data_IF_621625363112
#
_entry.id   IF_621625363112
#
_cell.length_a   1.000
_cell.length_b   1.000
_cell.length_c   1.000
_cell.angle_alpha   90.00
_cell.angle_beta   90.00
_cell.angle_gamma   90.00
#
_symmetry.space_group_name_H-M   'P 1'
#
loop_
_entity.id
_entity.type
_entity.pdbx_description
1 polymer ?
#
# COMPACT_ATOMS: atom_id res chain seq x y z
N UNK A 1 -24.17 -15.36 -5.06
CA UNK A 1 -22.81 -15.32 -3.76
C UNK A 1 -22.34 -14.13 -4.75
N UNK A 2 -21.63 -12.79 -4.51
CA UNK A 2 -20.86 -12.30 -5.21
C UNK A 2 -19.14 -13.11 -5.27
N UNK A 3 -18.61 -12.73 -6.96
CA UNK A 3 -17.35 -13.37 -7.10
C UNK A 3 -16.58 -12.87 -6.13
N UNK A 4 -15.45 -13.62 -5.03
CA UNK A 4 -14.37 -13.07 -4.34
C UNK A 4 -13.30 -12.53 -4.98
N UNK A 5 -12.64 -10.82 -5.19
CA UNK A 5 -12.08 -10.77 -5.85
C UNK A 5 -10.07 -11.48 -4.93
N UNK A 6 -9.69 -12.32 -5.57
CA UNK A 6 -8.67 -13.15 -5.03
C UNK A 6 -7.22 -12.72 -5.75
N UNK A 7 -6.17 -11.67 -4.70
CA UNK A 7 -5.35 -11.13 -5.66
C UNK A 7 -3.51 -11.43 -4.79
N UNK A 8 -2.68 -11.83 -5.37
CA UNK A 8 -1.75 -11.87 -4.71
C UNK A 8 -0.73 -10.64 -4.81
N UNK A 9 -0.52 -10.83 -3.64
CA UNK A 9 0.18 -9.43 -3.35
C UNK A 9 1.62 -9.78 -3.04
N UNK A 10 2.18 -8.54 -3.92
CA UNK A 10 3.88 -8.35 -4.16
C UNK A 10 3.98 -6.99 -2.54
N UNK A 11 4.17 -7.26 -1.94
CA UNK A 11 4.97 -5.91 -0.86
C UNK A 11 5.47 -5.09 -1.18
N UNK A 12 5.95 -3.59 -0.37
CA UNK A 12 7.01 -3.47 -0.43
C UNK A 12 8.40 -3.85 0.15
N UNK A 13 9.66 -3.71 -0.25
CA UNK A 13 10.72 -4.30 0.78
C UNK A 13 11.19 -2.71 1.11
N UNK A 14 12.42 -3.21 2.10
CA UNK A 14 12.97 -1.84 3.34
C UNK A 14 13.63 -0.65 1.81
N UNK A 15 13.88 -1.09 0.52
CA UNK A 15 14.45 0.17 -0.53
C UNK A 15 13.32 0.80 -0.95
N UNK A 16 11.84 0.31 -0.97
CA UNK A 16 11.02 1.25 -1.46
C UNK A 16 10.24 1.45 -0.14
N UNK A 17 10.64 1.21 1.14
CA UNK A 17 10.03 2.47 2.50
C UNK A 17 10.89 3.61 2.19
N UNK A 18 10.17 5.05 1.88
CA UNK A 18 11.03 5.64 1.91
C UNK A 18 10.22 6.69 3.44
N UNK A 19 11.30 7.30 4.09
CA UNK A 19 10.95 8.08 5.64
C UNK A 19 11.97 8.92 5.78
N UNK A 20 11.26 10.51 5.90
CA UNK A 20 12.41 10.96 6.75
C UNK A 20 12.45 11.57 7.69
N UNK A 21 11.74 10.69 8.74
CA UNK A 21 12.12 10.27 10.01
C UNK A 21 12.44 9.11 10.26
N UNK A 22 13.77 8.87 11.17
CA UNK A 22 14.31 7.67 11.53
C UNK A 22 13.23 7.01 12.01
N UNK A 23 13.84 5.51 11.61
CA UNK A 23 13.31 3.76 11.29
C UNK A 23 13.39 3.71 13.06
N UNK A 24 14.32 3.91 13.85
CA UNK A 24 15.02 3.89 15.14
C UNK A 24 13.58 4.51 16.42
N UNK A 25 13.32 5.46 15.76
CA UNK A 25 12.13 6.65 16.05
C UNK A 25 10.68 5.96 16.07
N UNK A 26 10.53 5.74 14.85
CA UNK A 26 9.14 4.79 14.42
C UNK A 26 8.88 3.60 15.40
N UNK A 27 10.32 2.92 15.24
CA UNK A 27 10.26 1.11 16.22
C UNK A 27 10.14 1.91 17.61
N UNK A 28 10.60 2.74 18.40
CA UNK A 28 10.08 3.63 19.65
C UNK A 28 8.39 3.72 20.01
N UNK A 29 8.16 4.21 18.88
CA UNK A 29 6.65 4.75 19.27
C UNK A 29 5.70 3.23 18.63
N UNK A 30 6.36 2.54 17.90
CA UNK A 30 5.39 1.52 17.59
C UNK A 30 5.61 0.05 18.47
N UNK A 31 6.42 0.42 19.96
CA UNK A 31 7.56 -0.25 20.78
C UNK A 31 7.76 -1.79 20.17
N UNK A 32 8.58 -1.39 19.19
CA UNK A 32 9.26 -2.28 18.19
C UNK A 32 10.88 -2.72 18.90
N UNK A 33 10.61 -4.20 18.33
CA UNK A 33 12.42 -4.64 19.23
C UNK A 33 13.32 -4.37 18.71
N UNK A 34 13.35 -3.30 17.24
CA UNK A 34 14.33 -2.75 16.83
C UNK A 34 13.90 -2.29 15.25
N UNK A 35 15.03 -1.33 14.91
CA UNK A 35 14.19 -0.37 14.20
C UNK A 35 14.46 -1.03 12.41
N UNK A 36 14.94 -2.51 12.51
CA UNK A 36 14.86 -3.52 10.71
C UNK A 36 13.26 -4.33 11.01
N UNK A 37 12.13 -4.03 12.47
CA UNK A 37 10.95 -4.64 12.06
C UNK A 37 10.08 -3.48 11.30
N UNK A 38 10.14 -2.32 11.51
CA UNK A 38 9.42 -1.52 10.97
C UNK A 38 8.59 -1.24 9.58
N UNK A 39 9.58 -1.95 8.90
CA UNK A 39 8.72 -1.96 7.26
C UNK A 39 8.13 -3.66 7.39
N UNK A 40 8.30 -4.59 8.10
CA UNK A 40 7.47 -6.16 8.42
C UNK A 40 6.18 -4.85 8.99
N UNK A 41 6.38 -4.58 10.08
CA UNK A 41 5.22 -4.43 10.76
C UNK A 41 4.37 -3.45 9.95
N UNK A 42 4.91 -2.38 8.88
CA UNK A 42 3.72 -1.27 8.01
C UNK A 42 3.72 -2.24 6.82
N UNK A 43 4.52 -3.24 6.61
CA UNK A 43 3.50 -4.35 5.23
C UNK A 43 2.44 -5.40 6.32
N UNK A 44 2.69 -6.01 7.32
CA UNK A 44 1.71 -6.90 7.92
C UNK A 44 0.30 -5.81 8.67
N UNK A 45 0.55 -4.48 8.99
CA UNK A 45 -0.77 -3.83 9.29
C UNK A 45 -1.31 -3.22 7.80
N UNK A 46 -0.69 -3.01 6.93
CA UNK A 46 -1.63 -2.34 6.02
C UNK A 46 -2.20 -3.78 5.13
N UNK A 47 -1.80 -5.46 4.77
CA UNK A 47 -2.23 -6.55 4.21
C UNK A 47 -3.02 -6.71 5.19
N UNK A 48 -3.30 -6.64 6.19
CA UNK A 48 -4.18 -7.06 7.09
C UNK A 48 -5.60 -5.99 7.19
N UNK A 49 -5.46 -4.70 6.93
CA UNK A 49 -6.11 -4.14 6.58
C UNK A 49 -6.80 -4.06 5.45
N UNK A 50 -5.92 -4.75 4.34
CA UNK A 50 -6.84 -4.40 3.01
C UNK A 50 -7.70 -5.35 3.13
N UNK A 51 -7.03 -7.05 3.29
CA UNK A 51 -8.25 -8.02 4.01
C UNK A 51 -9.51 -7.47 4.73
N UNK A 52 -9.37 -6.85 5.86
CA UNK A 52 -10.45 -6.47 6.64
C UNK A 52 -11.24 -5.33 6.15
N UNK A 53 -11.00 -5.03 4.81
CA UNK A 53 -11.26 -3.92 4.58
C UNK A 53 -13.17 -4.19 3.69
N UNK A 54 -13.43 -5.72 2.94
CA UNK A 54 -14.34 -6.45 2.85
C UNK A 54 -14.06 -7.76 2.27
N UNK A 55 -15.54 -7.97 2.51
CA UNK A 55 -15.41 -9.44 2.47
C UNK A 55 -15.08 -10.09 0.88
N UNK A 56 -15.34 -9.31 -0.07
CA UNK A 56 -15.33 -9.64 -1.39
C UNK A 56 -13.83 -9.07 -2.02
N UNK A 57 -13.03 -8.82 -1.40
CA UNK A 57 -11.11 -8.94 -1.25
C UNK A 57 -10.87 -9.77 -0.51
N UNK A 58 -9.66 -10.55 -1.34
CA UNK A 58 -9.42 -11.64 -0.31
C UNK A 58 -7.67 -11.27 -1.22
N UNK A 59 -6.55 -11.03 -0.41
CA UNK A 59 -5.21 -10.48 -0.64
C UNK A 59 -4.44 -11.58 0.39
N UNK A 60 -3.44 -12.17 -0.63
CA UNK A 60 -2.14 -13.37 0.18
C UNK A 60 -1.50 -12.99 -0.07
N UNK A 61 -0.01 -13.14 0.60
CA UNK A 61 1.32 -12.91 0.40
C UNK A 61 2.15 -14.63 0.13
N UNK A 62 2.96 -14.35 -0.54
CA UNK A 62 3.83 -15.67 -0.94
C UNK A 62 5.02 -15.79 0.15
N UNK A 63 5.36 -17.00 0.65
CA UNK A 63 6.34 -17.11 1.14
C UNK A 63 8.06 -16.62 1.15
N UNK A 64 8.60 -15.94 2.24
CA UNK A 64 9.54 -14.71 1.27
C UNK A 64 10.61 -15.35 0.35
N UNK A 65 10.73 -17.06 0.82
CA UNK A 65 11.61 -17.36 -0.73
C UNK A 65 11.14 -17.28 -1.94
N UNK A 66 9.56 -17.73 -2.25
CA UNK A 66 8.96 -17.42 -3.53
C UNK A 66 8.88 -15.61 -3.64
N UNK A 67 8.62 -14.98 -2.96
CA UNK A 67 8.85 -13.51 -3.01
C UNK A 67 9.61 -12.95 -3.66
N UNK A 68 11.05 -13.85 -2.64
CA UNK A 68 12.50 -13.34 -3.45
C UNK A 68 13.03 -13.47 -4.92
N UNK A 69 12.07 -14.38 -5.29
CA UNK A 69 12.29 -15.39 -6.46
C UNK A 69 11.60 -14.12 -7.48
N UNK A 70 10.50 -13.76 -7.33
CA UNK A 70 9.72 -13.16 -8.35
C UNK A 70 10.31 -11.99 -8.54
N UNK A 71 10.84 -10.94 -7.27
CA UNK A 71 10.77 -9.75 -6.86
C UNK A 71 12.22 -9.39 -8.24
N UNK A 72 12.86 -10.63 -8.46
CA UNK A 72 13.63 -10.40 -9.45
C UNK A 72 13.54 -10.49 -10.87
N UNK A 73 12.50 -10.94 -11.13
CA UNK A 73 11.93 -11.15 -12.31
C UNK A 73 10.97 -9.97 -12.77
N UNK A 74 10.78 -9.08 -11.58
CA UNK A 74 9.82 -7.96 -11.95
C UNK A 74 10.78 -6.25 -11.28
N UNK A 75 11.76 -6.35 -12.65
CA UNK A 75 12.30 -4.88 -12.51
C UNK A 75 11.41 -3.71 -11.92
N UNK A 76 12.33 -3.07 -11.23
CA UNK A 76 11.05 -1.94 -10.91
C UNK A 76 11.57 -0.81 -12.03
N UNK A 77 10.69 -0.08 -12.41
CA UNK A 77 10.64 1.16 -13.17
C UNK A 77 9.70 2.07 -13.31
N UNK A 78 10.47 3.41 -13.66
CA UNK A 78 9.57 4.59 -13.89
C UNK A 78 8.71 4.38 -15.19
N UNK A 79 7.27 4.53 -14.47
CA UNK A 79 6.09 4.62 -15.89
C UNK A 79 6.03 5.93 -16.24
N UNK A 80 5.45 6.28 -17.63
CA UNK A 80 5.05 7.61 -18.00
C UNK A 80 3.57 6.91 -18.21
N UNK A 81 3.45 6.31 -18.65
CA UNK A 81 1.65 6.08 -19.16
C UNK A 81 1.08 4.87 -18.14
N UNK A 82 0.01 4.54 -18.08
CA UNK A 82 -1.25 5.76 -18.58
C UNK A 82 -1.27 7.15 -17.62
N UNK A 83 0.02 6.96 -16.63
CA UNK A 83 0.09 8.11 -16.08
C UNK A 83 1.71 8.30 -15.50
N UNK A 84 2.42 9.19 -14.69
CA UNK A 84 3.53 9.13 -14.37
C UNK A 84 3.55 8.47 -13.11
N UNK A 85 4.37 7.42 -13.13
CA UNK A 85 4.31 6.40 -11.42
C UNK A 85 5.46 5.44 -11.38
N UNK A 86 6.39 4.91 -9.94
CA UNK A 86 6.50 4.28 -9.90
C UNK A 86 6.05 2.77 -9.76
N UNK A 87 6.77 2.04 -10.70
CA UNK A 87 5.83 0.80 -11.14
C UNK A 87 7.22 -0.85 -11.29
N UNK A 88 6.65 -1.15 -11.65
CA UNK A 88 7.52 -2.60 -12.20
C UNK A 88 6.95 -3.43 -14.03
N UNK A 89 8.25 -3.46 -14.40
CA UNK A 89 8.07 -4.37 -16.01
C UNK A 89 7.67 -5.81 -15.27
N UNK A 90 6.27 -5.85 -16.14
CA UNK A 90 5.74 -7.42 -15.71
C UNK A 90 5.89 -8.05 -17.41
N UNK A 91 6.38 -7.09 -18.40
CA UNK A 91 6.39 -7.62 -19.75
C UNK A 91 7.02 -8.97 -19.99
N UNK A 92 8.35 -9.23 -19.66
CA UNK A 92 8.83 -10.45 -20.03
C UNK A 92 8.47 -12.01 -18.98
N UNK A 93 7.90 -11.53 -17.51
CA UNK A 93 7.38 -12.08 -16.66
C UNK A 93 5.48 -12.55 -17.36
N UNK A 94 4.78 -11.94 -18.21
CA UNK A 94 3.54 -12.03 -18.74
C UNK A 94 3.94 -12.87 -19.79
N UNK A 95 5.11 -12.57 -20.69
CA UNK A 95 4.73 -13.02 -22.03
C UNK A 95 5.31 -14.68 -22.06
N UNK A 96 6.59 -15.24 -20.62
CA UNK A 96 6.82 -16.55 -20.51
C UNK A 96 5.57 -17.25 -19.94
N UNK A 97 4.64 -16.86 -20.21
CA UNK A 97 3.29 -17.58 -19.35
C UNK A 97 3.68 -17.79 -17.94
N UNK A 98 4.68 -16.96 -17.17
CA UNK A 98 4.91 -17.63 -15.94
C UNK A 98 3.81 -17.15 -14.65
N UNK A 99 3.34 -16.09 -15.17
CA UNK A 99 2.96 -15.05 -14.57
C UNK A 99 1.50 -15.81 -14.33
N UNK A 100 0.72 -16.22 -15.70
CA UNK A 100 -0.58 -16.96 -15.48
C UNK A 100 -0.13 -18.56 -14.78
N UNK A 101 0.66 -19.19 -14.70
CA UNK A 101 1.22 -20.45 -14.12
C UNK A 101 1.02 -20.05 -12.14
N UNK A 102 1.86 -18.64 -12.16
CA UNK A 102 1.70 -18.47 -10.63
C UNK A 102 0.18 -18.19 -10.27
N UNK A 103 -0.53 -17.30 -10.57
CA UNK A 103 -1.77 -16.72 -10.28
C UNK A 103 -2.83 -18.41 -10.20
N UNK A 104 -2.43 -19.33 -11.13
CA UNK A 104 -3.31 -20.42 -11.45
C UNK A 104 -3.06 -21.11 -9.71
N UNK A 105 -1.29 -21.57 -10.20
CA UNK A 105 -1.13 -22.25 -8.88
C UNK A 105 -1.41 -21.92 -7.06
N UNK A 106 -1.65 -20.53 -7.35
CA UNK A 106 -1.68 -19.46 -5.75
C UNK A 106 -3.47 -19.71 -5.79
N UNK A 107 -4.06 -19.46 -6.88
CA UNK A 107 -5.54 -19.41 -6.90
C UNK A 107 -6.11 -17.96 -6.85
N UNK A 108 -5.19 -17.01 -7.62
CA UNK A 108 -5.58 -16.13 -7.61
C UNK A 108 -5.74 -15.61 -9.17
N UNK A 109 -6.54 -14.47 -8.64
CA UNK A 109 -7.23 -13.65 -9.72
C UNK A 109 -6.14 -12.82 -10.94
N UNK A 110 -5.89 -12.18 -9.58
CA UNK A 110 -5.18 -10.75 -10.13
C UNK A 110 -3.90 -10.59 -9.14
N UNK A 111 -2.63 -10.27 -10.23
CA UNK A 111 -1.31 -9.76 -8.53
C UNK A 111 -1.27 -8.80 -8.29
N UNK A 112 -1.09 -7.97 -7.55
CA UNK A 112 -0.68 -6.60 -7.27
C UNK A 112 0.55 -6.48 -6.36
N UNK A 113 1.08 -5.53 -7.13
CA UNK A 113 2.47 -5.16 -6.79
C UNK A 113 2.51 -3.72 -6.25
N UNK A 114 3.04 -3.79 -4.72
CA UNK A 114 3.18 -2.26 -3.89
C UNK A 114 4.54 -1.88 -4.41
N UNK A 115 4.73 -1.03 -5.31
CA UNK A 115 5.97 -0.59 -5.65
C UNK A 115 6.68 0.43 -4.40
N UNK A 116 6.08 1.20 -3.58
CA UNK A 116 6.50 1.93 -2.77
C UNK A 116 5.85 2.69 -1.94
N UNK A 117 6.31 2.79 -0.55
CA UNK A 117 5.68 3.12 0.57
C UNK A 117 6.45 4.54 1.28
N UNK A 118 5.66 5.46 1.55
CA UNK A 118 6.15 6.87 1.57
C UNK A 118 5.93 7.33 3.05
N UNK A 119 6.55 7.60 3.95
CA UNK A 119 5.74 9.00 4.71
C UNK A 119 6.30 10.37 4.71
N UNK A 120 5.37 10.47 4.69
CA UNK A 120 5.66 12.18 4.03
C UNK A 120 5.22 12.83 5.52
N UNK A 121 6.59 13.85 5.94
CA UNK A 121 6.32 14.51 7.30
C UNK A 121 5.41 16.18 6.83
N UNK A 122 4.55 16.82 7.47
CA UNK A 122 3.42 17.75 7.07
C UNK A 122 3.74 18.71 8.36
N UNK A 123 3.33 19.74 8.40
CA UNK A 123 3.51 20.39 9.19
C UNK A 123 1.94 20.75 9.34
N UNK A 124 0.91 21.23 10.64
CA UNK A 124 -0.32 20.94 10.59
C UNK A 124 -0.41 21.98 12.43
N UNK A 125 -1.43 22.59 11.79
CA UNK A 125 -1.36 23.70 12.94
C UNK A 125 -2.77 23.22 13.83
N UNK A 126 -1.93 23.31 15.28
CA UNK A 126 -3.12 22.44 16.27
C UNK A 126 -3.96 23.78 16.75
N UNK A 127 -5.31 23.44 16.53
CA UNK A 127 -6.23 24.87 17.26
C UNK A 127 -6.75 24.38 18.13
N UNK A 128 -6.13 24.99 19.36
CA UNK A 128 -7.44 25.25 20.95
C UNK A 128 -6.44 25.11 22.16
N UNK A 129 -5.23 26.40 22.05
CA UNK A 129 -5.51 26.56 23.74
C UNK A 129 -5.33 27.47 23.40
N UNK A 130 -5.83 28.31 24.93
CA UNK A 130 -5.66 29.75 25.03
C UNK A 130 -4.66 30.41 26.27
N UNK A 131 -3.64 29.51 26.19
CA UNK A 131 -2.57 30.16 27.29
C UNK A 131 -1.26 29.48 26.73
N UNK A 132 -1.13 28.75 24.91
CA UNK A 132 0.11 29.16 24.35
C UNK A 132 0.53 29.22 23.35
N UNK A 133 1.43 30.07 22.42
CA UNK A 133 1.93 30.41 21.44
C UNK A 133 1.69 29.53 20.47
N UNK A 134 0.27 29.84 19.12
CA UNK A 134 0.31 29.71 17.89
C UNK A 134 1.67 28.13 17.60
N UNK A 135 0.93 27.13 18.36
CA UNK A 135 1.49 25.35 18.18
C UNK A 135 1.38 24.79 16.42
N UNK A 136 2.73 24.50 15.86
CA UNK A 136 2.62 23.71 14.70
C UNK A 136 2.71 22.32 15.35
N UNK A 137 2.32 21.38 14.37
CA UNK A 137 2.82 19.93 15.10
C UNK A 137 3.26 19.36 13.88
N UNK A 138 4.34 18.83 14.14
CA UNK A 138 4.63 16.99 12.38
C UNK A 138 3.62 16.59 12.73
N UNK A 139 3.25 16.02 11.78
CA UNK A 139 2.09 15.20 11.55
C UNK A 139 2.06 14.34 10.02
N UNK A 140 2.73 13.04 10.05
CA UNK A 140 3.13 12.35 8.87
C UNK A 140 1.75 11.86 7.88
N UNK A 141 1.36 12.11 6.80
CA UNK A 141 0.69 11.42 5.85
C UNK A 141 1.74 10.38 5.23
N UNK A 142 1.17 9.13 4.44
CA UNK A 142 1.51 7.91 4.27
C UNK A 142 0.79 7.70 2.34
N UNK A 143 1.94 7.77 1.74
CA UNK A 143 1.42 7.26 0.79
C UNK A 143 1.75 6.07 0.55
N UNK A 144 1.37 5.45 -0.94
CA UNK A 144 1.66 3.96 -1.51
C UNK A 144 1.15 4.39 -2.85
N UNK A 145 2.41 3.56 -3.54
CA UNK A 145 2.15 3.55 -5.25
C UNK A 145 1.85 2.15 -5.23
N UNK A 146 0.99 1.54 -6.00
CA UNK A 146 0.37 0.13 -6.19
C UNK A 146 0.30 -0.14 -7.79
N UNK A 147 0.21 -1.41 -8.20
CA UNK A 147 -0.34 -1.79 -9.44
C UNK A 147 -0.68 -3.14 -9.61
N UNK A 148 -1.70 -3.25 -10.28
CA UNK A 148 -2.64 -4.34 -10.45
C UNK A 148 -2.67 -5.35 -11.66
N UNK A 149 -2.47 -6.23 -12.09
CA UNK A 149 -2.36 -6.87 -13.25
C UNK A 149 -3.44 -8.19 -13.28
N UNK A 150 -3.71 -8.52 -14.51
CA UNK A 150 -4.58 -9.49 -14.40
C UNK A 150 -3.55 -11.27 -15.10
N UNK A 151 -3.69 -11.78 -15.02
CA UNK A 151 -3.09 -13.27 -15.76
C UNK A 151 -2.24 -12.56 -17.30
N UNK A 152 -3.02 -12.35 -17.86
CA UNK A 152 -2.59 -11.72 -19.54
C UNK A 152 -1.13 -10.56 -19.07
N UNK A 153 -1.18 -10.23 -17.74
CA UNK A 153 0.16 -9.56 -17.88
C UNK A 153 -0.71 -7.52 -17.80
N UNK A 154 -1.67 -7.32 -18.49
CA UNK A 154 -2.29 -6.25 -18.44
C UNK A 154 -2.94 -5.48 -17.30
N UNK A 155 -2.41 -4.23 -17.29
CA UNK A 155 -2.47 -3.36 -16.27
C UNK A 155 -4.13 -3.37 -16.27
N UNK A 156 -4.43 -3.63 -15.05
CA UNK A 156 -6.17 -3.66 -14.52
C UNK A 156 -6.15 -2.41 -13.56
N UNK A 157 -5.70 -2.32 -12.57
CA UNK A 157 -5.65 -1.22 -12.12
C UNK A 157 -4.26 -0.33 -11.37
N UNK A 158 -4.32 1.07 -10.92
CA UNK A 158 -3.19 1.41 -9.97
C UNK A 158 -3.84 2.60 -9.29
N UNK A 159 -2.61 3.09 -8.09
CA UNK A 159 -2.61 4.09 -7.71
C UNK A 159 -1.24 4.36 -7.64
N UNK A 160 -1.25 5.98 -8.19
CA UNK A 160 0.22 6.96 -7.42
C UNK A 160 -0.27 7.85 -6.63
N UNK A 161 0.68 7.55 -5.35
CA UNK A 161 0.80 8.09 -4.21
C UNK A 161 -0.82 7.98 -3.51
N UNK A 162 -1.25 6.91 -3.57
CA UNK A 162 -2.45 6.48 -2.84
C UNK A 162 -2.53 7.17 -1.17
N UNK A 163 -3.37 8.12 -0.29
CA UNK A 163 -2.90 8.68 0.48
C UNK A 163 -3.61 7.68 1.52
N UNK A 164 -2.86 7.47 2.61
CA UNK A 164 -3.20 7.27 4.37
C UNK A 164 -2.84 7.98 5.13
N UNK A 165 -4.45 8.77 6.01
CA UNK A 165 -4.23 9.98 6.55
C UNK A 165 -4.43 8.90 7.92
N UNK A 166 -3.08 9.38 8.69
CA UNK A 166 -3.43 8.61 10.47
C UNK A 166 -4.47 9.53 10.74
N UNK A 167 -4.86 8.91 12.24
CA UNK A 167 -6.20 9.91 12.78
C UNK A 167 -5.44 11.22 13.07
N UNK A 168 -6.13 12.56 13.46
CA UNK A 168 -5.77 13.47 13.82
C UNK A 168 -4.92 13.75 15.05
N UNK A 169 -4.05 14.32 15.64
CA UNK A 169 -2.97 13.97 16.91
C UNK A 169 -3.96 14.15 17.84
N UNK A 170 -3.96 13.36 18.90
CA UNK A 170 -4.34 13.47 20.35
C UNK A 170 -3.25 13.98 21.32
N UNK A 171 -3.79 14.58 22.49
CA UNK A 171 -2.94 14.79 23.61
C UNK A 171 -1.79 13.65 23.90
N UNK A 172 -2.17 12.39 23.78
CA UNK A 172 -1.41 10.94 23.99
C UNK A 172 -0.77 10.71 22.62
N UNK A 173 -0.90 11.28 21.91
CA UNK A 173 -0.16 10.92 20.46
C UNK A 173 0.28 11.51 19.71
N UNK A 174 0.51 13.00 19.96
CA UNK A 174 0.79 14.44 19.59
C UNK A 174 2.75 14.28 18.82
N UNK A 175 3.02 13.01 19.40
CA UNK A 175 4.89 12.93 19.63
C UNK A 175 4.98 11.59 18.95
N UNK A 176 4.26 11.10 18.46
CA UNK A 176 4.54 10.05 17.42
C UNK A 176 4.13 10.49 16.18
N UNK A 177 3.89 11.86 16.12
CA UNK A 177 4.11 12.30 14.69
C UNK A 177 3.28 11.67 13.10
N UNK A 178 2.13 11.05 13.46
CA UNK A 178 1.19 10.08 13.24
C UNK A 178 1.57 9.24 12.47
N UNK A 179 3.00 8.30 13.15
CA UNK A 179 3.82 7.09 12.59
C UNK A 179 3.07 5.36 13.17
N UNK A 180 2.06 5.89 14.30
CA UNK A 180 1.67 5.12 14.75
C UNK A 180 0.95 3.76 13.65
N UNK A 181 1.03 2.72 13.54
CA UNK A 181 0.26 1.49 12.36
C UNK A 181 -1.19 1.94 13.11
N UNK A 182 -0.99 1.90 14.15
CA UNK A 182 -3.12 1.73 14.60
C UNK A 182 -3.85 3.14 14.36
N UNK A 183 -3.32 4.10 14.26
CA UNK A 183 -3.60 5.64 13.80
C UNK A 183 -3.79 5.25 12.41
N UNK A 184 -3.15 4.97 11.42
CA UNK A 184 -3.38 4.60 9.92
C UNK A 184 -4.66 3.62 9.88
N UNK A 185 -4.89 2.12 10.62
CA UNK A 185 -5.63 1.61 10.24
C UNK A 185 -6.64 2.07 9.13
N UNK A 186 -7.48 3.03 9.76
CA UNK A 186 -8.94 3.47 8.88
C UNK A 186 -8.74 3.92 7.47
N UNK A 187 -7.24 4.42 7.31
CA UNK A 187 -6.75 4.76 6.37
C UNK A 187 -6.62 3.95 5.51
N UNK A 188 -5.92 2.54 5.73
CA UNK A 188 -5.73 1.48 5.09
C UNK A 188 -6.57 0.66 4.64
N UNK A 189 -8.14 0.81 5.67
CA UNK A 189 -9.00 0.25 5.32
C UNK A 189 -9.16 1.07 3.95
N UNK A 190 -9.29 1.80 3.69
CA UNK A 190 -9.69 2.75 2.51
C UNK A 190 -8.87 2.07 1.23
N UNK A 191 -7.61 1.86 1.49
CA UNK A 191 -6.76 1.79 0.49
C UNK A 191 -7.67 -0.29 0.08
N UNK A 192 -8.21 -0.92 0.46
CA UNK A 192 -8.70 -1.95 0.34
C UNK A 192 -9.91 -1.84 -0.51
N UNK A 193 -10.97 -0.49 0.04
CA UNK A 193 -12.14 -0.52 -0.51
C UNK A 193 -11.62 0.23 -1.85
N UNK A 194 -10.69 0.77 -1.84
CA UNK A 194 -10.17 1.79 -3.53
C UNK A 194 -10.07 0.34 -4.33
N UNK A 195 -9.36 -0.31 -3.83
CA UNK A 195 -8.54 -1.72 -4.69
C UNK A 195 -9.85 -2.34 -5.15
N UNK A 196 -10.95 -3.14 -4.40
CA UNK A 196 -11.90 -3.57 -4.22
C UNK A 196 -12.89 -3.10 -5.77
N UNK A 197 -13.30 -1.67 -5.15
CA UNK A 197 -13.69 -0.50 -5.89
C UNK A 197 -13.25 -0.56 -7.86
N UNK A 198 -11.66 -0.44 -7.83
CA UNK A 198 -11.26 -0.19 -9.16
C UNK A 198 -11.14 -1.97 -9.71
N UNK A 199 -11.01 -3.30 -9.37
CA UNK A 199 -11.30 -4.19 -9.54
C UNK A 199 -12.70 -4.72 -10.09
N UNK A 200 -13.92 -4.14 -9.14
CA UNK A 200 -15.42 -4.17 -9.72
C UNK A 200 -15.21 -3.51 -10.93
N UNK A 201 -14.89 -1.87 -10.54
CA UNK A 201 -15.17 -1.07 -12.04
C UNK A 201 -14.41 -1.89 -13.51
N UNK A 202 -13.08 -2.52 -13.18
CA UNK A 202 -12.19 -3.26 -14.16
C UNK A 202 -13.22 -4.33 -14.68
N UNK A 203 -13.95 -5.15 -14.06
CA UNK A 203 -14.34 -6.39 -14.42
C UNK A 203 -15.92 -5.89 -15.26
N UNK A 204 -16.72 -4.53 -14.97
CA UNK A 204 -17.72 -4.24 -15.65
C UNK A 204 -17.46 -3.32 -16.60
N UNK A 205 -16.29 -3.35 -16.87
CA UNK A 205 -15.80 -1.45 -17.98
C UNK A 205 -15.09 -2.41 -19.07
N UNK A 206 -13.77 -3.66 -18.45
CA UNK A 206 -13.06 -3.63 -19.02
C UNK A 206 -11.54 -2.51 -19.42
N UNK A 207 -11.63 -1.75 -18.60
CA UNK A 207 -10.56 -0.69 -19.02
C UNK A 207 -10.09 -0.44 -17.35
N UNK A 208 -8.48 -0.05 -17.60
CA UNK A 208 -7.55 0.20 -16.64
C UNK A 208 -8.46 1.31 -15.82
N UNK A 209 -7.90 1.45 -14.26
CA UNK A 209 -8.80 2.08 -13.22
C UNK A 209 -7.72 2.87 -12.35
N UNK A 210 -7.27 3.94 -12.43
CA UNK A 210 -6.19 4.74 -12.03
C UNK A 210 -6.48 5.49 -10.85
N UNK A 211 -8.23 6.13 -10.77
CA UNK A 211 -8.71 6.96 -9.92
C UNK A 211 -10.19 6.46 -9.58
N UNK A 212 -10.53 6.38 -8.08
CA UNK A 212 -11.77 6.00 -7.81
C UNK A 212 -12.33 6.98 -6.94
N UNK A 213 -13.50 6.99 -6.85
CA UNK A 213 -14.19 8.27 -5.79
C UNK A 213 -14.63 7.61 -4.71
N UNK A 214 -13.89 7.12 -3.86
CA UNK A 214 -14.30 6.17 -2.75
C UNK A 214 -15.53 7.56 -2.21
N UNK A 215 -16.62 6.93 -1.95
CA UNK A 215 -18.01 8.31 -1.56
C UNK A 215 -18.37 7.69 -0.57
#
# INVERSE_FOLDING_TARGET
>A
MAQQLRVLVIPFDKFQFECNMTTSEIALYNELSGADQVYDVYTQALLEAINESSDSLSIYEMDENSLNLIRRQLPRVYKREPISHNGVDIEAYAKSGDLKKLLENMGADYLMVISRYKIMGKIITARGSWSSSAGFINWSIHQVDYEIFNAEGDLVALADRFTIRPRNPRNETYTTQGTLTEDLWIGMLKLGLDIEQKLLKYQKKGKVVYKSKIK
#
